data_IF_243566276321
#
_entry.id   IF_243566276321
#
_cell.length_a   1.000
_cell.length_b   1.000
_cell.length_c   1.000
_cell.angle_alpha   90.00
_cell.angle_beta   90.00
_cell.angle_gamma   90.00
#
_symmetry.space_group_name_H-M   'P 1'
#
loop_
_entity.id
_entity.type
_entity.pdbx_description
1 polymer ?
#
# COMPACT_ATOMS: atom_id res chain seq x y z
N UNK A 1 7.57 19.06 3.05
CA UNK A 1 7.62 18.33 3.76
C UNK A 1 6.63 16.87 3.54
N UNK A 2 7.40 15.99 4.01
CA UNK A 2 6.34 14.14 3.87
C UNK A 2 5.86 14.08 5.79
N UNK A 3 4.71 13.74 4.93
CA UNK A 3 3.40 13.68 5.98
C UNK A 3 3.70 12.07 5.82
N UNK A 4 2.90 11.54 7.45
CA UNK A 4 1.99 10.05 7.26
C UNK A 4 0.60 10.50 6.39
N UNK A 5 0.32 9.61 5.71
CA UNK A 5 -1.57 9.42 5.56
C UNK A 5 -1.65 8.39 5.29
N UNK A 6 -3.10 8.14 5.62
CA UNK A 6 -3.77 6.74 5.64
C UNK A 6 -4.63 6.60 4.26
N UNK A 7 -4.34 5.45 3.80
CA UNK A 7 -5.39 4.89 2.76
C UNK A 7 -6.29 4.11 2.80
N UNK A 8 -7.36 3.85 1.75
CA UNK A 8 -7.91 3.09 1.82
C UNK A 8 -7.15 1.81 1.13
N UNK A 9 -8.07 0.41 0.56
CA UNK A 9 -7.32 -0.48 -0.07
C UNK A 9 -7.17 -0.36 -1.32
N UNK A 10 -8.60 0.36 -1.47
CA UNK A 10 -8.74 0.96 -2.90
C UNK A 10 -7.34 2.25 -3.37
N UNK A 11 -7.30 2.98 -2.73
CA UNK A 11 -6.43 4.11 -2.91
C UNK A 11 -4.99 3.53 -3.04
N UNK A 12 -4.81 2.91 -2.17
CA UNK A 12 -2.88 1.98 -2.15
C UNK A 12 -3.18 1.43 -3.23
N UNK A 13 -3.99 0.39 -3.67
CA UNK A 13 -3.80 -0.94 -4.70
C UNK A 13 -3.98 0.16 -6.34
N UNK A 14 -4.32 1.46 -6.44
CA UNK A 14 -4.52 1.98 -7.40
C UNK A 14 -3.15 2.61 -7.46
N UNK A 15 -2.55 3.68 -6.30
CA UNK A 15 -1.00 3.97 -6.11
C UNK A 15 -0.05 3.04 -6.90
N UNK A 16 -0.23 1.45 -6.06
CA UNK A 16 0.61 0.42 -6.64
C UNK A 16 0.46 0.07 -8.07
N UNK A 17 -0.77 -0.10 -8.71
CA UNK A 17 -1.29 -0.27 -9.91
C UNK A 17 -0.17 0.65 -11.03
N UNK A 18 -0.64 2.28 -10.83
CA UNK A 18 0.06 3.32 -10.74
C UNK A 18 1.41 3.29 -10.90
N UNK A 19 2.22 2.78 -10.33
CA UNK A 19 3.57 2.86 -10.09
C UNK A 19 4.82 2.24 -10.83
N UNK A 20 6.00 2.68 -11.56
CA UNK A 20 6.52 2.32 -12.22
C UNK A 20 7.53 0.51 -11.54
N UNK A 21 7.49 0.92 -10.61
CA UNK A 21 8.17 0.07 -9.29
C UNK A 21 6.89 -0.84 -8.68
N UNK A 22 5.38 -0.94 -8.74
CA UNK A 22 4.69 -1.15 -8.48
C UNK A 22 4.89 -2.84 -8.50
N UNK A 23 4.24 -3.41 -7.61
CA UNK A 23 4.17 -5.21 -7.75
C UNK A 23 3.31 -6.25 -7.09
N UNK A 24 3.06 -7.05 -7.62
CA UNK A 24 1.09 -7.81 -7.10
C UNK A 24 1.74 -7.77 -5.64
N UNK A 25 2.65 -8.31 -5.43
CA UNK A 25 3.38 -8.81 -3.93
C UNK A 25 2.62 -7.68 -3.19
N UNK A 26 2.25 -6.12 -3.22
CA UNK A 26 1.94 -5.00 -2.78
C UNK A 26 0.58 -5.13 -2.36
N UNK A 27 -0.23 -5.55 -3.15
CA UNK A 27 -1.37 -5.41 -3.33
C UNK A 27 -2.74 -5.89 -2.49
N UNK A 28 -3.79 -5.22 -1.90
CA UNK A 28 -4.29 -5.46 -0.45
C UNK A 28 -4.98 -7.11 -1.03
N UNK A 29 -4.88 -7.46 -1.95
CA UNK A 29 -5.83 -8.68 -2.78
C UNK A 29 -4.48 -9.69 -1.93
N UNK A 30 -3.38 -9.58 -2.29
CA UNK A 30 -1.69 -10.43 -2.09
C UNK A 30 -2.31 -10.57 -0.39
N UNK A 31 -2.31 -9.70 0.36
CA UNK A 31 -2.43 -9.67 1.39
C UNK A 31 -3.40 -10.11 2.28
N UNK A 32 -4.45 -10.16 1.68
CA UNK A 32 -5.67 -11.52 2.11
C UNK A 32 -5.19 -12.89 1.88
N UNK A 33 -4.75 -13.18 0.71
CA UNK A 33 -4.57 -14.30 0.59
C UNK A 33 -3.06 -15.16 1.53
N UNK A 34 -2.87 -13.90 2.09
CA UNK A 34 -2.08 -14.72 2.87
C UNK A 34 -2.24 -14.87 4.70
N UNK A 35 -3.93 -14.18 4.72
CA UNK A 35 -4.46 -14.90 5.96
C UNK A 35 -4.56 -16.01 5.66
N UNK A 36 -4.28 -16.81 4.96
CA UNK A 36 -4.50 -18.54 5.22
C UNK A 36 -3.37 -19.14 5.68
N UNK A 37 -1.97 -18.50 5.93
CA UNK A 37 -0.88 -18.57 6.14
C UNK A 37 -0.40 -17.87 7.36
N UNK A 38 -1.87 -17.77 8.34
CA UNK A 38 -1.29 -16.35 9.63
C UNK A 38 -0.41 -15.14 9.65
N UNK A 39 -0.55 -14.75 8.11
CA UNK A 39 0.11 -13.46 8.35
C UNK A 39 -0.85 -12.15 8.62
N UNK A 40 -0.80 -11.38 9.54
CA UNK A 40 -1.66 -10.05 9.30
C UNK A 40 -0.58 -8.87 8.94
N UNK A 41 -1.05 -7.89 8.07
CA UNK A 41 -1.28 -6.60 6.95
C UNK A 41 -1.09 -5.40 7.69
N UNK A 42 -0.06 -4.55 7.42
CA UNK A 42 -0.65 -3.00 7.50
C UNK A 42 -0.20 -2.53 6.33
N UNK A 43 -0.72 -1.44 5.92
CA UNK A 43 -0.30 -0.22 4.80
C UNK A 43 0.51 0.87 5.82
N UNK A 44 1.29 1.74 4.94
CA UNK A 44 1.67 3.03 5.23
C UNK A 44 1.45 3.80 3.67
N UNK A 45 1.43 5.12 3.75
CA UNK A 45 1.67 5.41 2.97
C UNK A 45 2.53 6.99 3.24
N UNK A 46 2.78 7.63 2.63
CA UNK A 46 4.07 8.97 2.99
C UNK A 46 3.44 10.00 1.73
N UNK A 47 3.06 11.36 2.30
CA UNK A 47 2.75 12.26 1.01
C UNK A 47 3.84 13.35 1.46
N UNK A 48 3.96 13.84 0.28
CA UNK A 48 4.37 15.66 -0.37
C UNK A 48 3.40 16.26 -0.86
N UNK A 49 3.40 17.79 -0.25
CA UNK A 49 2.42 18.28 -0.65
C UNK A 49 1.22 18.53 -1.00
N UNK A 50 0.15 17.35 -0.26
CA UNK A 50 -0.85 16.48 -0.68
C UNK A 50 -0.79 15.62 -1.39
N UNK A 51 0.44 15.10 -2.39
CA UNK A 51 0.02 13.96 -3.21
C UNK A 51 0.90 12.80 -2.28
N UNK A 52 0.61 11.51 -2.51
CA UNK A 52 0.77 10.56 -1.93
C UNK A 52 2.06 10.60 -3.13
N UNK A 53 3.20 10.18 -2.35
CA UNK A 53 4.47 9.41 -3.35
C UNK A 53 5.47 8.36 -3.14
N UNK A 54 4.41 7.79 -1.96
CA UNK A 54 5.28 6.36 -1.89
C UNK A 54 3.75 5.95 -0.53
N UNK A 55 4.20 4.05 -1.08
CA UNK A 55 2.70 3.51 0.05
C UNK A 55 4.07 2.17 -0.02
N UNK A 56 3.61 1.03 1.25
CA UNK A 56 4.02 -0.18 1.66
C UNK A 56 2.95 -0.89 1.73
N UNK A 57 3.38 -2.26 1.56
CA UNK A 57 2.48 -3.03 2.55
C UNK A 57 3.10 -3.92 3.20
N UNK A 58 3.15 -4.55 4.78
CA UNK A 58 3.74 -4.93 6.10
C UNK A 58 2.92 -5.98 5.67
N UNK A 59 3.86 -7.36 5.66
CA UNK A 59 3.54 -8.56 6.14
C UNK A 59 4.12 -9.35 7.32
#
# INVERSE_FOLDING_TARGET
MYKTVELSATEHDEFVMSHPVGDLLQLSGWAKSKELTDWYSRRIAVARDGEVVGVASLL
#
